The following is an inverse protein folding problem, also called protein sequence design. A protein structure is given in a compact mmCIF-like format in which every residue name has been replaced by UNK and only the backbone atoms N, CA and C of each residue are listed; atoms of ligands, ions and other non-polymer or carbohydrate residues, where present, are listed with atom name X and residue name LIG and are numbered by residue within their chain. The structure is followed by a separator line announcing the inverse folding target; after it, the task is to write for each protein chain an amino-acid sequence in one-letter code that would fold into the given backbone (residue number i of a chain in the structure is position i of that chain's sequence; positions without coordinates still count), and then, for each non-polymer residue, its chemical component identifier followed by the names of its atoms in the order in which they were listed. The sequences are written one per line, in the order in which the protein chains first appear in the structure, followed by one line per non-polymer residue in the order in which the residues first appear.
data_IF_178436520211
#
_entry.id   IF_178436520211
#
_cell.length_a   1.000
_cell.length_b   1.000
_cell.length_c   1.000
_cell.angle_alpha   90.00
_cell.angle_beta   90.00
_cell.angle_gamma   90.00
#
_symmetry.space_group_name_H-M   'P 1'
#
loop_
_entity.id
_entity.type
_entity.pdbx_description
1 polymer ?
#
# COMPACT_ATOMS: atom_id res chain seq x y z
N UNK A 1 -16.54 -5.38 -20.38
CA UNK A 1 -16.66 -6.39 -19.91
C UNK A 1 -15.72 -7.03 -18.59
N UNK A 2 -16.28 -7.80 -17.27
CA UNK A 2 -15.40 -7.61 -16.45
C UNK A 2 -14.53 -8.89 -16.50
N UNK A 3 -13.16 -8.76 -16.46
CA UNK A 3 -13.02 -10.06 -15.97
C UNK A 3 -11.65 -10.17 -14.60
N UNK A 4 -11.19 -11.46 -14.68
CA UNK A 4 -10.73 -11.98 -13.40
C UNK A 4 -9.13 -11.38 -13.96
N UNK A 5 -7.91 -11.20 -13.11
CA UNK A 5 -6.95 -11.19 -13.38
C UNK A 5 -6.11 -12.31 -13.98
N UNK A 6 -6.21 -13.82 -13.28
CA UNK A 6 -5.72 -15.00 -13.88
C UNK A 6 -6.26 -15.03 -15.39
N UNK A 7 -7.03 -14.34 -16.07
CA UNK A 7 -8.40 -14.72 -17.53
C UNK A 7 -7.25 -13.73 -18.33
N UNK A 8 -6.41 -12.86 -17.91
CA UNK A 8 -5.89 -11.69 -18.94
C UNK A 8 -4.63 -12.32 -19.51
N UNK A 9 -3.74 -13.38 -18.68
CA UNK A 9 -2.68 -14.11 -19.47
C UNK A 9 -3.38 -14.69 -20.30
N UNK A 10 -4.71 -15.17 -20.44
CA UNK A 10 -4.93 -16.09 -22.00
C UNK A 10 -5.61 -14.77 -22.71
N UNK A 11 -6.41 -13.83 -22.21
CA UNK A 11 -7.14 -13.10 -23.42
C UNK A 11 -6.14 -12.41 -24.72
N UNK A 12 -6.72 -12.88 -25.61
CA UNK A 12 -6.55 -11.89 -27.08
C UNK A 12 -6.47 -10.74 -26.61
N UNK A 13 -5.29 -9.87 -26.00
CA UNK A 13 -5.17 -8.14 -25.58
C UNK A 13 -4.97 -7.81 -27.42
N UNK A 14 -5.14 -8.24 -28.50
CA UNK A 14 -4.71 -7.44 -29.46
C UNK A 14 -6.15 -7.01 -29.78
N UNK A 15 -7.36 -7.42 -29.49
CA UNK A 15 -9.11 -7.56 -29.59
C UNK A 15 -9.66 -6.34 -28.80
N UNK A 16 -8.85 -5.48 -27.91
CA UNK A 16 -9.70 -4.45 -27.41
C UNK A 16 -8.28 -3.50 -27.22
N UNK A 17 -8.79 -2.06 -26.81
CA UNK A 17 -7.57 -1.07 -26.83
C UNK A 17 -8.09 -0.68 -25.31
N UNK A 18 -8.72 -0.36 -24.57
CA UNK A 18 -9.34 0.26 -23.72
C UNK A 18 -9.48 -0.44 -22.40
N UNK A 19 -8.70 -0.56 -21.28
CA UNK A 19 -8.33 -1.31 -20.00
C UNK A 19 -8.56 -0.34 -18.50
N UNK A 20 -9.45 -0.81 -17.87
CA UNK A 20 -9.71 0.17 -16.93
C UNK A 20 -9.12 -0.97 -15.40
N UNK A 21 -7.99 -0.89 -14.82
CA UNK A 21 -7.20 -1.63 -13.68
C UNK A 21 -7.62 -0.71 -12.64
N UNK A 22 -8.55 -1.11 -11.59
CA UNK A 22 -8.88 -0.61 -10.32
C UNK A 22 -8.51 -1.27 -9.01
N UNK A 23 -8.48 -1.08 -7.73
CA UNK A 23 -8.06 -1.66 -6.87
C UNK A 23 -6.97 -1.02 -5.85
N UNK A 24 -6.64 -1.70 -4.51
CA UNK A 24 -5.79 -0.95 -3.91
C UNK A 24 -4.55 -1.31 -3.61
N UNK A 25 -4.16 -2.77 -4.95
CA UNK A 25 -2.80 -3.82 -4.81
C UNK A 25 -2.64 -2.76 -6.28
N UNK A 26 -1.89 -1.24 -5.87
CA UNK A 26 -1.25 -0.90 -6.86
C UNK A 26 0.14 -1.63 -7.55
N UNK A 27 0.63 -2.31 -7.18
CA UNK A 27 1.99 -2.78 -6.95
C UNK A 27 1.41 -4.16 -8.23
N UNK A 28 -0.05 -4.93 -7.83
CA UNK A 28 0.01 -5.97 -8.81
C UNK A 28 -0.44 -5.46 -10.09
N UNK A 29 -1.07 -4.18 -9.68
CA UNK A 29 -1.17 -3.35 -11.35
C UNK A 29 -0.27 -2.91 -12.11
N UNK A 30 1.16 -2.29 -11.57
CA UNK A 30 2.27 -1.86 -12.48
C UNK A 30 3.09 -2.93 -12.66
N UNK A 31 3.06 -4.25 -11.88
CA UNK A 31 3.34 -6.15 -12.35
C UNK A 31 2.91 -6.45 -13.57
N UNK A 32 1.59 -6.26 -13.51
CA UNK A 32 0.55 -6.72 -14.68
C UNK A 32 0.79 -6.19 -16.10
N UNK A 33 1.12 -4.76 -15.88
CA UNK A 33 1.26 -3.82 -17.01
C UNK A 33 2.57 -4.16 -17.62
N UNK A 34 3.76 -4.28 -16.43
CA UNK A 34 5.07 -4.66 -16.91
C UNK A 34 5.40 -6.31 -17.61
N UNK A 35 4.70 -6.96 -17.16
CA UNK A 35 4.55 -7.98 -17.75
C UNK A 35 3.87 -8.60 -18.80
N UNK A 36 2.86 -8.14 -18.73
CA UNK A 36 1.95 -8.42 -19.71
C UNK A 36 1.86 -7.66 -21.45
N UNK A 37 2.23 -6.09 -21.14
CA UNK A 37 1.29 -5.16 -22.02
C UNK A 37 2.89 -4.73 -22.51
N UNK A 38 3.83 -3.78 -21.45
CA UNK A 38 4.92 -3.25 -21.83
C UNK A 38 6.09 -4.17 -22.69
N UNK A 39 5.99 -5.38 -23.01
CA UNK A 39 7.23 -6.14 -23.79
C UNK A 39 5.99 -6.35 -25.39
N UNK A 40 5.00 -6.19 -25.75
CA UNK A 40 4.09 -5.38 -26.56
C UNK A 40 4.41 -4.66 -27.63
N UNK A 41 4.84 -3.50 -25.89
CA UNK A 41 5.38 -2.14 -26.98
C UNK A 41 6.21 -1.65 -26.67
N UNK A 42 7.46 -1.99 -26.69
CA UNK A 42 8.70 -1.90 -26.44
C UNK A 42 9.35 -0.53 -26.71
N UNK A 43 8.22 0.10 -27.56
CA UNK A 43 9.39 1.27 -28.06
C UNK A 43 8.63 2.41 -27.95
N UNK A 44 7.07 2.78 -27.83
CA UNK A 44 6.05 3.39 -27.81
C UNK A 44 5.12 3.49 -26.14
N UNK A 45 5.67 3.84 -25.33
CA UNK A 45 5.15 3.66 -24.07
C UNK A 45 4.83 5.43 -23.23
N UNK A 46 3.35 5.83 -23.55
CA UNK A 46 3.64 6.66 -22.75
C UNK A 46 2.55 7.09 -21.53
N UNK A 47 3.49 7.64 -20.37
CA UNK A 47 2.67 7.50 -18.80
C UNK A 47 2.41 9.39 -19.02
N UNK A 48 0.61 9.05 -18.70
CA UNK A 48 0.17 10.86 -18.27
C UNK A 48 -0.66 10.40 -16.70
N UNK A 49 -0.63 11.26 -16.10
CA UNK A 49 -1.56 11.67 -15.43
C UNK A 49 -2.78 12.37 -15.39
N UNK A 50 -3.88 11.65 -14.74
CA UNK A 50 -5.62 12.46 -14.94
C UNK A 50 -5.46 13.92 -14.96
N UNK A 51 -4.88 14.20 -13.80
CA UNK A 51 -4.58 15.60 -14.21
C UNK A 51 -3.72 16.54 -14.90
N UNK A 52 -2.78 16.04 -15.71
CA UNK A 52 -2.04 16.46 -16.87
C UNK A 52 -2.63 16.71 -17.65
N UNK A 53 -3.60 15.39 -18.11
CA UNK A 53 -4.51 15.43 -19.45
C UNK A 53 -5.86 16.19 -18.95
N UNK A 54 -6.21 16.60 -18.47
CA UNK A 54 -7.63 17.53 -17.87
C UNK A 54 -7.15 18.94 -18.02
N UNK A 55 -5.91 19.35 -17.67
CA UNK A 55 -5.64 20.65 -17.81
C UNK A 55 -4.90 21.11 -19.04
N UNK A 56 -5.03 19.96 -20.00
CA UNK A 56 -4.44 19.96 -21.28
C UNK A 56 -4.99 19.38 -22.49
N UNK A 57 -6.63 19.22 -22.30
CA UNK A 57 -6.90 17.84 -22.96
C UNK A 57 -7.22 18.03 -24.52
N UNK A 58 -6.96 19.20 -25.35
CA UNK A 58 -6.57 19.27 -26.40
C UNK A 58 -5.25 18.92 -27.14
N UNK A 59 -4.55 19.22 -26.77
CA UNK A 59 -2.97 18.66 -26.73
C UNK A 59 -3.06 17.21 -26.29
N UNK A 60 -3.52 16.58 -25.63
CA UNK A 60 -3.75 14.82 -25.09
C UNK A 60 -4.97 14.78 -26.66
N UNK A 61 -6.25 15.40 -26.94
CA UNK A 61 -6.44 14.60 -28.41
C UNK A 61 -5.59 14.50 -29.66
N UNK A 62 -5.01 16.36 -29.79
CA UNK A 62 -3.71 16.17 -30.95
C UNK A 62 -3.26 15.05 -30.83
N UNK A 63 -2.38 14.85 -29.98
CA UNK A 63 -1.57 13.82 -29.61
C UNK A 63 -1.52 12.18 -30.18
N UNK A 64 -3.11 12.18 -29.75
CA UNK A 64 -4.02 10.90 -30.19
C UNK A 64 -4.50 10.73 -31.53
N UNK A 65 -4.73 12.00 -31.93
CA UNK A 65 -5.46 11.55 -33.41
C UNK A 65 -4.02 11.81 -34.21
N UNK A 66 -2.96 12.77 -34.33
CA UNK A 66 -2.26 12.93 -35.25
C UNK A 66 -1.07 11.63 -35.40
N UNK A 67 -1.50 10.82 -36.12
CA UNK A 67 -1.07 9.39 -36.85
C UNK A 67 0.90 9.95 -37.22
N UNK A 68 0.74 9.25 -36.66
CA UNK A 68 2.91 9.50 -37.76
C UNK A 68 3.05 7.96 -38.37
N UNK A 69 3.10 8.43 -39.12
CA UNK A 69 3.23 7.77 -40.50
C UNK A 69 4.52 6.46 -40.15
N UNK A 70 5.12 6.85 -38.94
CA UNK A 70 6.14 6.13 -38.74
C UNK A 70 6.21 5.20 -37.37
N UNK A 71 4.86 5.51 -36.81
CA UNK A 71 4.86 4.56 -34.98
C UNK A 71 4.18 3.67 -35.33
N UNK A 72 4.83 2.75 -34.72
CA UNK A 72 4.17 1.25 -34.60
C UNK A 72 3.13 1.10 -33.30
N UNK A 73 1.86 0.53 -33.10
CA UNK A 73 1.42 0.55 -32.01
C UNK A 73 1.75 1.44 -30.94
N UNK A 74 1.25 2.21 -29.75
CA UNK A 74 0.81 2.78 -29.24
C UNK A 74 0.82 2.38 -27.39
N UNK A 75 1.13 2.07 -26.35
CA UNK A 75 0.62 1.81 -25.24
C UNK A 75 0.31 3.13 -24.07
N UNK A 76 -0.43 3.35 -23.98
CA UNK A 76 -0.74 4.80 -23.13
C UNK A 76 -0.95 4.21 -22.17
N UNK A 77 -0.28 4.91 -20.83
CA UNK A 77 -1.10 4.43 -19.72
C UNK A 77 -1.35 5.61 -18.50
N UNK A 78 -2.62 5.71 -17.97
CA UNK A 78 -3.21 6.91 -17.59
C UNK A 78 -3.21 6.47 -16.01
N UNK A 79 -2.93 7.35 -15.15
CA UNK A 79 -2.42 7.23 -13.96
C UNK A 79 -3.47 7.75 -12.91
N UNK A 80 -3.78 7.24 -11.92
CA UNK A 80 -4.65 7.83 -10.89
C UNK A 80 -6.50 8.69 -11.14
N UNK A 81 -6.49 7.99 -12.30
CA UNK A 81 -7.75 7.96 -12.88
C UNK A 81 -9.24 8.30 -11.84
N UNK A 82 -9.96 8.89 -12.06
CA UNK A 82 -11.24 8.92 -11.39
C UNK A 82 -12.23 9.16 -12.32
N UNK A 83 -13.70 9.39 -11.62
CA UNK A 83 -14.88 10.10 -12.74
C UNK A 83 -14.82 11.31 -13.78
N UNK A 84 -13.44 12.07 -13.55
CA UNK A 84 -13.68 13.18 -13.91
C UNK A 84 -13.15 13.03 -15.52
N UNK A 85 -12.57 11.89 -16.16
CA UNK A 85 -11.55 11.67 -17.08
C UNK A 85 -12.64 10.86 -18.18
N UNK A 86 -13.83 10.19 -17.64
CA UNK A 86 -15.33 9.32 -17.99
C UNK A 86 -15.36 9.94 -19.49
N UNK A 87 -15.57 11.27 -19.61
CA UNK A 87 -16.34 12.01 -20.57
C UNK A 87 -15.14 11.65 -22.16
N UNK A 88 -13.74 12.61 -21.39
CA UNK A 88 -13.08 12.16 -22.25
C UNK A 88 -13.06 10.92 -22.81
N UNK A 89 -12.91 9.84 -22.35
CA UNK A 89 -12.87 8.36 -22.39
C UNK A 89 -14.24 7.84 -23.56
N UNK A 90 -14.96 8.24 -23.03
CA UNK A 90 -16.04 8.09 -23.81
C UNK A 90 -15.94 8.44 -25.63
N UNK A 91 -15.48 9.98 -25.40
CA UNK A 91 -15.04 10.42 -26.89
C UNK A 91 -13.91 9.88 -27.40
N UNK A 92 -13.10 9.21 -26.66
CA UNK A 92 -12.33 8.86 -27.70
C UNK A 92 -12.00 7.52 -27.93
N UNK A 93 -13.37 6.50 -27.56
CA UNK A 93 -13.66 5.15 -27.67
C UNK A 93 -14.19 5.40 -28.65
N UNK A 94 -15.44 6.70 -29.33
CA UNK A 94 -15.93 6.54 -29.94
C UNK A 94 -15.38 6.73 -31.22
N UNK A 95 -14.16 7.49 -31.39
CA UNK A 95 -13.34 7.39 -32.32
C UNK A 95 -12.81 6.67 -33.02
N UNK A 96 -12.82 5.48 -32.57
CA UNK A 96 -12.03 4.15 -32.93
C UNK A 96 -10.82 4.46 -33.45
N UNK A 97 -9.92 4.48 -32.34
CA UNK A 97 -8.29 4.58 -32.84
C UNK A 97 -7.74 3.05 -32.76
N UNK A 98 -7.09 3.09 -34.15
CA UNK A 98 -6.40 2.08 -34.51
C UNK A 98 -4.92 2.00 -34.12
N UNK A 99 -4.15 0.63 -33.59
CA UNK A 99 -3.15 1.07 -33.17
C UNK A 99 -2.81 1.92 -31.45
N UNK A 100 -3.37 2.20 -30.68
CA UNK A 100 -3.29 2.88 -29.19
C UNK A 100 -4.37 1.75 -28.24
N UNK A 101 -3.63 1.47 -27.65
CA UNK A 101 -4.06 0.42 -26.73
C UNK A 101 -3.90 1.43 -25.19
N UNK A 102 -5.13 2.13 -24.48
CA UNK A 102 -5.36 2.68 -23.37
C UNK A 102 -5.01 1.76 -22.09
N UNK A 103 -4.62 2.11 -21.13
CA UNK A 103 -4.62 1.33 -19.61
C UNK A 103 -4.84 2.56 -19.07
N UNK A 104 -5.97 2.41 -18.42
CA UNK A 104 -6.41 3.40 -17.39
C UNK A 104 -6.44 2.60 -15.45
N UNK A 105 -5.61 3.26 -15.50
CA UNK A 105 -5.42 2.86 -13.54
C UNK A 105 -6.34 3.70 -12.44
N UNK A 106 -6.54 3.39 -11.86
CA UNK A 106 -7.29 3.96 -10.33
C UNK A 106 -6.99 3.39 -9.35
N UNK A 107 -7.37 3.75 -8.27
CA UNK A 107 -7.38 3.75 -6.73
C UNK A 107 -8.71 2.69 -6.73
N UNK A 108 -9.52 2.72 -5.52
CA UNK A 108 -10.57 2.33 -5.24
C UNK A 108 -11.40 3.00 -5.58
N UNK A 109 -12.24 2.16 -6.51
CA UNK A 109 -13.33 3.33 -7.46
C UNK A 109 -14.95 2.02 -6.88
N UNK A 110 -15.73 2.89 -6.13
CA UNK A 110 -16.73 2.46 -5.74
C UNK A 110 -17.51 1.78 -6.12
N UNK A 111 -18.80 1.45 -6.11
CA UNK A 111 -19.94 0.41 -7.43
C UNK A 111 -21.01 1.87 -7.52
N UNK A 112 -20.89 2.86 -7.68
CA UNK A 112 -21.25 4.09 -7.93
C UNK A 112 -20.25 4.79 -8.34
N UNK A 113 -19.25 4.55 -8.51
CA UNK A 113 -18.21 5.15 -9.47
C UNK A 113 -18.73 5.06 -11.39
N UNK A 114 -19.07 6.41 -11.69
CA UNK A 114 -19.39 6.81 -13.34
C UNK A 114 -18.45 5.84 -13.67
N UNK A 115 -17.03 6.17 -13.92
CA UNK A 115 -16.17 5.47 -14.60
C UNK A 115 -15.83 4.09 -14.45
N UNK A 116 -15.96 3.26 -13.37
CA UNK A 116 -16.37 1.55 -12.94
C UNK A 116 -17.52 1.19 -13.84
N UNK A 117 -18.30 2.02 -13.40
CA UNK A 117 -20.04 1.44 -14.44
C UNK A 117 -19.50 1.19 -15.44
N UNK A 118 -19.62 2.38 -16.14
CA UNK A 118 -19.07 2.25 -17.70
C UNK A 118 -18.21 1.30 -18.15
N UNK A 119 -17.60 1.05 -17.64
CA UNK A 119 -16.47 0.05 -18.08
C UNK A 119 -17.02 -1.58 -18.00
N UNK A 120 -17.15 -1.58 -16.92
CA UNK A 120 -18.42 -2.82 -16.46
C UNK A 120 -19.60 -3.18 -17.77
N UNK A 121 -20.66 -2.17 -18.10
CA UNK A 121 -21.47 -2.06 -18.90
C UNK A 121 -20.98 -2.27 -20.47
N UNK A 122 -19.94 -1.24 -20.97
CA UNK A 122 -19.04 -1.35 -22.08
C UNK A 122 -18.86 -2.78 -23.03
N UNK A 123 -19.17 -2.94 -24.00
CA UNK A 123 -18.81 -4.47 -24.50
C UNK A 123 -17.18 -4.19 -24.64
N UNK A 124 -16.81 -2.82 -25.86
CA UNK A 124 -15.50 -2.40 -26.09
C UNK A 124 -14.23 -2.17 -25.14
N UNK A 125 -15.02 -2.56 -23.72
CA UNK A 125 -13.63 -1.77 -22.81
C UNK A 125 -13.50 -3.03 -21.95
N UNK A 126 -12.30 -3.47 -20.79
CA UNK A 126 -11.96 -4.26 -20.30
C UNK A 126 -11.92 -4.19 -19.17
N UNK A 127 -12.36 -4.19 -18.05
CA UNK A 127 -12.46 -4.32 -16.67
C UNK A 127 -11.55 -4.60 -15.10
N UNK A 128 -10.68 -4.63 -14.63
CA UNK A 128 -10.21 -5.86 -13.59
C UNK A 128 -10.28 -5.03 -12.69
N UNK A 129 -10.61 -5.76 -11.72
CA UNK A 129 -10.07 -5.28 -10.20
C UNK A 129 -9.02 -6.11 -9.44
N UNK A 130 -8.18 -5.00 -8.98
CA UNK A 130 -6.75 -5.39 -8.21
C UNK A 130 -7.13 -5.77 -6.26
N UNK A 131 -7.19 -6.55 -5.95
CA UNK A 131 -7.28 -6.90 -4.60
C UNK A 131 -6.09 -6.60 -4.00
N UNK A 132 -5.71 -7.06 -2.68
CA UNK A 132 -5.24 -6.73 -1.13
C UNK A 132 -4.52 -8.15 -1.55
N UNK A 133 -3.57 -8.65 -1.85
CA UNK A 133 -2.47 -9.87 -1.52
C UNK A 133 -2.57 -10.81 -0.28
N UNK A 134 -2.89 -12.25 -0.58
CA UNK A 134 -2.73 -13.28 0.66
C UNK A 134 -1.79 -13.37 0.65
N UNK A 135 -1.57 -13.76 1.96
CA UNK A 135 0.05 -14.07 2.62
C UNK A 135 0.37 -15.49 1.37
N UNK A 136 -0.11 -15.99 1.03
CA UNK A 136 0.28 -17.01 0.27
C UNK A 136 0.25 -16.23 -1.27
N UNK A 137 -0.60 -15.68 -1.84
CA UNK A 137 0.52 -14.61 -3.17
C UNK A 137 1.24 -14.07 -3.14
N UNK A 138 1.53 -13.63 -2.01
CA UNK A 138 3.08 -12.72 -1.29
C UNK A 138 4.12 -14.29 -1.84
N UNK A 139 3.84 -14.93 -1.09
CA UNK A 139 5.03 -15.89 -0.76
C UNK A 139 5.13 -16.65 -2.07
N UNK A 140 4.15 -17.37 -2.86
CA UNK A 140 4.16 -17.12 -4.40
C UNK A 140 4.90 -16.69 -4.99
N UNK A 141 4.73 -15.15 -4.97
CA UNK A 141 5.29 -14.12 -5.97
C UNK A 141 6.75 -13.92 -5.07
N UNK A 142 7.06 -14.18 -3.91
CA UNK A 142 8.51 -14.05 -3.66
C UNK A 142 9.66 -15.33 -4.11
N UNK A 143 8.48 -16.86 -4.67
CA UNK A 143 9.32 -17.79 -4.80
C UNK A 143 9.75 -17.67 -5.80
N UNK A 144 8.63 -17.13 -6.93
CA UNK A 144 8.98 -17.03 -8.52
C UNK A 144 10.17 -16.38 -8.62
N UNK A 145 10.02 -15.25 -7.93
CA UNK A 145 10.95 -14.14 -8.12
C UNK A 145 12.75 -14.84 -7.86
N UNK A 146 12.87 -15.63 -6.80
CA UNK A 146 13.62 -15.92 -6.09
C UNK A 146 14.63 -16.96 -7.36
N UNK A 147 13.53 -17.62 -7.51
CA UNK A 147 13.60 -18.76 -8.58
C UNK A 147 14.03 -18.38 -9.93
N UNK A 148 13.28 -17.35 -10.30
CA UNK A 148 13.87 -16.62 -12.01
C UNK A 148 15.33 -16.03 -11.43
N UNK A 149 15.99 -15.48 -10.72
CA UNK A 149 17.17 -15.05 -9.83
C UNK A 149 18.29 -16.15 -9.70
N UNK A 150 17.90 -17.46 -9.41
CA UNK A 150 18.56 -18.25 -9.28
C UNK A 150 18.79 -18.34 -7.41
N UNK A 151 18.39 -17.21 -6.51
CA UNK A 151 18.76 -17.46 -5.67
C UNK A 151 17.95 -18.55 -4.28
N UNK A 152 18.77 -19.17 -3.66
CA UNK A 152 18.29 -19.80 -2.23
C UNK A 152 18.15 -19.49 -1.46
N UNK A 153 16.88 -19.19 -0.38
CA UNK A 153 16.40 -18.28 0.37
C UNK A 153 15.42 -19.41 1.34
N UNK A 154 15.85 -19.81 3.00
CA UNK A 154 15.04 -20.70 3.58
C UNK A 154 13.90 -19.87 3.61
N UNK A 155 12.60 -20.72 4.04
CA UNK A 155 10.97 -20.18 3.75
C UNK A 155 10.91 -19.31 5.12
N UNK A 156 12.04 -19.50 6.31
CA UNK A 156 11.90 -18.17 7.78
C UNK A 156 12.11 -16.73 6.86
N UNK A 157 13.16 -16.95 6.07
CA UNK A 157 13.67 -15.57 5.90
C UNK A 157 13.04 -14.67 4.42
N UNK A 158 11.75 -15.65 3.97
CA UNK A 158 10.77 -15.79 2.87
C UNK A 158 9.56 -15.03 3.35
N UNK A 159 9.51 -15.27 4.92
CA UNK A 159 8.15 -14.84 5.73
C UNK A 159 8.67 -13.87 6.50
N UNK A 160 10.06 -13.38 7.02
CA UNK A 160 10.42 -12.59 7.19
C UNK A 160 10.28 -11.18 5.92
N UNK A 161 10.54 -11.34 5.01
CA UNK A 161 10.90 -9.94 3.74
C UNK A 161 9.48 -9.93 3.79
N UNK A 162 8.30 -10.96 3.47
CA UNK A 162 6.75 -10.35 3.53
C UNK A 162 6.48 -9.63 4.87
N UNK A 163 6.98 -10.11 5.74
CA UNK A 163 6.41 -9.31 7.03
C UNK A 163 7.01 -8.37 7.29
N UNK A 164 8.29 -7.66 6.85
CA UNK A 164 8.40 -6.80 6.65
C UNK A 164 8.33 -6.04 5.96
N UNK A 165 7.58 -6.25 4.59
CA UNK A 165 7.05 -5.54 3.40
C UNK A 165 5.81 -4.98 4.06
N UNK A 166 5.33 -5.49 4.71
CA UNK A 166 3.49 -5.21 5.69
C UNK A 166 2.93 -5.96 4.53
N UNK A 167 2.84 -6.85 3.85
CA UNK A 167 1.94 -6.79 2.50
C UNK A 167 1.63 -6.06 1.14
N UNK A 168 3.06 -4.89 1.28
CA UNK A 168 2.48 -3.95 0.06
C UNK A 168 3.87 -4.44 -0.74
N UNK A 169 3.31 -4.65 -2.31
CA UNK A 169 3.74 -5.95 -3.32
C UNK A 169 4.89 -4.80 -3.78
N UNK A 170 4.63 -3.62 -3.44
CA UNK A 170 6.12 -2.29 -4.14
C UNK A 170 7.11 -2.61 -3.18
N UNK A 171 6.67 -2.55 -2.18
CA UNK A 171 8.10 -2.72 -0.53
C UNK A 171 8.74 -3.78 -1.07
N UNK A 172 7.91 -5.00 -0.97
CA UNK A 172 8.41 -6.35 -1.20
C UNK A 172 9.39 -6.55 -2.39
N UNK A 173 9.02 -6.10 -3.75
CA UNK A 173 10.23 -5.67 -4.66
C UNK A 173 11.27 -5.20 -4.69
N UNK A 174 11.07 -4.50 -4.06
CA UNK A 174 12.12 -3.30 -3.76
C UNK A 174 12.87 -4.01 -2.83
N UNK A 175 12.27 -4.96 -1.42
CA UNK A 175 13.50 -5.66 -1.13
C UNK A 175 14.10 -6.75 -1.91
N UNK A 176 13.42 -7.13 -2.54
CA UNK A 176 13.71 -8.76 -2.93
C UNK A 176 14.98 -7.90 -4.63
N UNK A 177 14.57 -7.11 -4.85
CA UNK A 177 15.95 -6.14 -5.77
C UNK A 177 17.20 -6.10 -4.94
N UNK A 178 16.73 -5.49 -3.58
CA UNK A 178 18.28 -5.52 -3.05
C UNK A 178 18.88 -6.87 -2.52
N UNK A 179 18.02 -8.04 -2.44
CA UNK A 179 18.36 -9.08 -1.55
C UNK A 179 19.31 -9.96 -3.71
N UNK A 180 18.79 -9.42 -4.49
CA UNK A 180 19.22 -9.86 -5.73
C UNK A 180 20.59 -9.13 -6.15
N UNK A 181 20.31 -8.00 -5.85
CA UNK A 181 21.91 -7.54 -5.64
C UNK A 181 23.13 -7.74 -5.16
N UNK A 182 22.51 -8.33 -3.39
CA UNK A 182 23.37 -8.45 -2.76
C UNK A 182 24.11 -9.86 -3.30
N UNK A 183 22.95 -11.08 -3.35
CA UNK A 183 23.40 -11.86 -3.82
C UNK A 183 24.63 -12.38 -4.85
N UNK A 184 24.38 -11.86 -6.02
CA UNK A 184 25.57 -11.66 -6.67
C UNK A 184 26.75 -11.59 -6.30
N UNK A 185 26.98 -10.28 -5.56
CA UNK A 185 28.74 -10.61 -4.64
C UNK A 185 28.55 -11.88 -3.63
N UNK A 186 27.60 -12.53 -2.69
CA UNK A 186 27.53 -12.96 -1.92
C UNK A 186 26.90 -14.66 -2.34
N UNK A 187 27.22 -15.75 -2.44
CA UNK A 187 26.56 -16.91 -3.20
C UNK A 187 25.76 -17.60 -1.86
N UNK A 188 26.20 -17.28 -0.34
CA UNK A 188 25.41 -17.70 0.51
C UNK A 188 24.37 -16.60 1.35
N UNK A 189 23.21 -16.46 1.24
CA UNK A 189 22.34 -15.03 2.03
C UNK A 189 21.85 -15.74 3.25
N UNK A 190 22.42 -15.55 4.54
CA UNK A 190 21.90 -15.95 5.91
C UNK A 190 20.58 -15.24 6.50
N UNK A 191 19.79 -15.87 7.80
CA UNK A 191 19.30 -14.16 8.04
C UNK A 191 19.58 -13.52 8.76
N UNK A 192 21.27 -13.00 8.95
CA UNK A 192 21.17 -12.03 9.60
C UNK A 192 21.47 -10.60 8.34
N UNK A 193 21.91 -11.28 7.06
CA UNK A 193 22.35 -10.49 6.09
C UNK A 193 20.21 -9.85 5.44
N UNK A 194 19.47 -10.84 5.54
CA UNK A 194 18.58 -10.31 4.96
C UNK A 194 18.02 -9.55 6.12
N UNK A 195 18.19 -9.56 7.79
CA UNK A 195 17.63 -8.71 8.74
C UNK A 195 18.52 -7.52 8.51
N UNK A 196 19.78 -7.57 8.21
CA UNK A 196 19.95 -5.98 7.43
C UNK A 196 19.98 -5.00 6.07
N UNK A 197 19.44 -6.25 5.37
CA UNK A 197 19.20 -5.80 3.82
C UNK A 197 18.04 -5.13 3.80
N UNK A 198 17.01 -6.16 4.35
CA UNK A 198 15.81 -5.24 4.52
C UNK A 198 15.27 -4.18 5.84
N UNK A 199 16.42 -3.22 5.51
CA UNK A 199 16.09 -2.40 6.46
C UNK A 199 14.89 -1.00 6.38
N UNK A 200 13.63 -1.82 6.60
CA UNK A 200 11.81 -1.39 6.59
C UNK A 200 12.38 -0.87 7.69
N UNK A 201 13.62 -1.26 8.67
CA UNK A 201 13.54 -0.99 10.05
C UNK A 201 12.80 0.10 10.96
N UNK A 202 13.23 1.29 10.41
CA UNK A 202 12.76 2.22 10.66
C UNK A 202 11.41 2.58 10.89
N UNK A 203 10.64 2.47 9.81
CA UNK A 203 9.12 2.57 9.83
C UNK A 203 8.30 1.35 10.54
N UNK A 204 9.12 0.35 10.22
CA UNK A 204 8.77 -0.86 11.20
C UNK A 204 8.77 -0.87 12.54
N UNK A 205 9.85 -0.12 13.33
CA UNK A 205 10.06 -0.27 14.84
C UNK A 205 8.82 1.34 15.25
N UNK A 206 9.14 1.78 14.39
CA UNK A 206 7.79 3.11 14.86
C UNK A 206 6.56 2.59 15.20
N UNK A 207 5.92 1.58 14.17
CA UNK A 207 5.00 1.38 14.20
C UNK A 207 4.36 0.00 15.35
N UNK A 208 5.85 -0.73 15.30
CA UNK A 208 5.85 -1.61 16.80
C UNK A 208 5.69 -1.31 17.52
N UNK A 209 6.83 -0.45 17.75
CA UNK A 209 6.05 0.55 19.42
C UNK A 209 5.17 1.37 19.83
N UNK A 210 4.80 1.40 18.80
CA UNK A 210 3.22 2.03 18.96
C UNK A 210 2.20 1.08 19.31
N UNK A 211 2.34 0.04 19.02
CA UNK A 211 1.38 -1.51 18.69
C UNK A 211 1.90 -1.42 20.44
N UNK A 212 2.51 -1.85 20.84
CA UNK A 212 3.14 -2.25 21.99
C UNK A 212 2.92 -1.67 23.11
N UNK A 213 3.26 -0.10 22.35
CA UNK A 213 2.66 0.76 23.72
C UNK A 213 1.21 1.05 24.34
N UNK A 214 0.15 0.79 23.10
CA UNK A 214 -1.28 0.55 23.20
C UNK A 214 -1.43 -0.74 23.76
N UNK A 215 -0.62 -1.79 23.76
CA UNK A 215 -1.15 -3.06 24.36
C UNK A 215 -0.17 -2.84 25.78
N UNK A 216 0.31 -1.93 26.44
CA UNK A 216 1.22 -2.03 27.14
C UNK A 216 1.97 -2.91 27.78
N UNK A 217 2.81 -3.55 26.62
CA UNK A 217 4.30 -4.37 26.59
C UNK A 217 5.49 -4.28 27.19
N UNK A 218 5.54 -3.81 27.89
CA UNK A 218 6.49 -3.66 28.56
C UNK A 218 8.00 -4.03 28.06
N UNK A 219 8.03 -5.37 27.89
CA UNK A 219 9.59 -6.11 27.33
C UNK A 219 9.39 -6.11 26.21
N UNK A 220 8.40 -5.56 25.42
CA UNK A 220 8.93 -5.38 24.04
C UNK A 220 9.41 -3.93 24.03
N UNK A 221 8.48 -3.24 24.13
CA UNK A 221 9.47 -1.46 24.23
C UNK A 221 10.56 -1.20 24.44
N UNK A 222 10.50 -1.54 25.99
CA UNK A 222 12.23 -1.44 26.40
C UNK A 222 12.92 -2.23 25.37
N UNK A 223 13.17 -3.55 24.18
CA UNK A 223 13.45 -4.48 23.18
C UNK A 223 13.55 -3.31 22.06
N UNK A 224 12.54 -2.78 22.20
CA UNK A 224 12.26 -1.69 20.73
C UNK A 224 13.45 -0.30 20.59
N UNK A 225 13.59 0.29 21.93
CA UNK A 225 14.14 1.34 22.22
C UNK A 225 15.60 1.12 22.50
N UNK A 226 16.21 -0.07 23.40
CA UNK A 226 17.41 -0.61 22.62
C UNK A 226 17.88 -1.03 21.46
N UNK A 227 17.32 -0.95 20.77
CA UNK A 227 17.89 -1.69 19.37
C UNK A 227 17.83 -1.10 18.29
N UNK A 228 17.10 0.39 19.10
CA UNK A 228 16.64 1.84 18.23
C UNK A 228 17.07 2.92 18.65
N UNK A 229 17.85 3.72 17.97
CA UNK A 229 17.90 5.67 18.20
C UNK A 229 17.24 5.74 17.91
N UNK A 230 16.38 6.33 18.28
CA UNK A 230 15.27 7.24 17.18
C UNK A 230 15.73 8.77 17.08
N UNK A 231 15.54 9.27 15.71
CA UNK A 231 16.04 10.67 15.26
C UNK A 231 14.90 11.82 15.86
N UNK A 232 15.12 12.86 16.03
CA UNK A 232 14.34 13.96 16.23
C UNK A 232 13.28 14.14 15.23
N UNK A 233 13.75 13.86 14.04
CA UNK A 233 12.72 14.18 12.80
C UNK A 233 11.59 12.78 12.98
N UNK A 234 12.08 11.83 13.80
CA UNK A 234 11.01 10.34 13.95
C UNK A 234 10.07 10.54 14.62
N UNK A 235 10.49 11.65 15.88
CA UNK A 235 9.64 11.74 17.01
C UNK A 235 8.14 11.76 16.77
N UNK A 236 8.24 13.48 15.29
CA UNK A 236 6.85 13.62 14.83
C UNK A 236 6.79 12.32 13.98
N UNK A 237 6.59 11.63 13.94
CA UNK A 237 6.27 10.47 12.70
C UNK A 237 5.89 9.32 13.89
N UNK A 238 6.50 9.23 15.05
CA UNK A 238 6.02 8.13 16.44
C UNK A 238 4.67 8.82 16.97
N UNK A 239 4.44 10.31 17.16
CA UNK A 239 3.30 10.76 17.47
C UNK A 239 2.14 10.85 16.62
N UNK A 240 2.79 11.09 15.80
CA UNK A 240 1.69 11.09 13.99
C UNK A 240 1.06 9.60 13.98
N UNK A 241 1.76 8.27 14.35
CA UNK A 241 1.64 6.77 14.23
C UNK A 241 0.68 6.75 15.37
N UNK A 242 0.87 7.39 16.62
CA UNK A 242 -0.27 7.39 17.80
C UNK A 242 -1.59 7.39 17.71
N UNK A 243 -1.25 8.87 17.13
CA UNK A 243 -2.92 9.66 16.58
C UNK A 243 -3.64 8.84 15.32
N UNK A 244 -2.91 8.30 14.58
CA UNK A 244 -3.66 7.32 13.46
C UNK A 244 -4.18 6.03 14.10
N UNK A 245 -3.56 5.25 14.66
CA UNK A 245 -3.88 4.12 15.56
C UNK A 245 -4.97 4.58 16.55
N UNK A 246 -4.67 5.70 17.29
CA UNK A 246 -6.16 5.63 18.70
C UNK A 246 -7.44 6.21 18.12
N UNK A 247 -7.19 7.19 16.78
CA UNK A 247 -8.38 7.44 15.82
C UNK A 247 -9.07 6.42 15.06
N UNK A 248 -8.43 5.11 14.74
CA UNK A 248 -9.15 4.36 14.37
C UNK A 248 -9.44 3.25 15.80
N UNK A 249 -9.14 3.09 16.41
CA UNK A 249 -9.33 2.35 17.88
C UNK A 249 -10.66 3.14 18.24
N UNK A 250 -10.44 4.32 18.43
CA UNK A 250 -11.78 5.03 18.74
C UNK A 250 -13.25 4.56 17.75
N UNK A 251 -12.33 4.88 16.44
CA UNK A 251 -13.50 4.13 14.82
C UNK A 251 -14.33 3.00 15.41
N UNK A 252 -13.52 1.97 16.07
CA UNK A 252 -13.85 0.81 16.58
C UNK A 252 -14.28 0.08 17.47
N UNK A 253 -13.84 0.83 18.71
CA UNK A 253 -15.30 0.93 19.90
C UNK A 253 -16.55 1.37 19.92
N UNK A 254 -16.26 2.20 19.05
CA UNK A 254 -17.90 2.93 18.85
C UNK A 254 -18.62 1.77 17.38
N UNK A 255 -18.39 1.58 17.28
CA UNK A 255 -18.87 0.16 16.25
C UNK A 255 -18.97 -0.69 17.03
N UNK A 256 -18.54 -1.03 18.03
CA UNK A 256 -18.50 -2.50 18.77
C UNK A 256 -19.87 -2.06 19.91
N UNK A 257 -19.75 -0.78 20.34
CA UNK A 257 -20.92 -0.65 21.16
C UNK A 257 -22.38 -0.33 20.60
N UNK A 258 -22.50 -0.63 19.18
CA UNK A 258 -23.27 -0.67 18.34
C UNK A 258 -23.38 -2.00 17.96
N UNK A 259 -23.35 -3.51 18.56
CA UNK A 259 -23.54 -4.39 18.61
C UNK A 259 -23.13 -5.44 17.27
N UNK A 260 -22.10 -4.99 16.92
CA UNK A 260 -21.33 -5.29 15.95
C UNK A 260 -20.28 -6.43 16.16
N UNK A 261 -20.49 -7.30 15.66
CA UNK A 261 -19.00 -8.52 15.41
C UNK A 261 -17.93 -7.88 15.43
N UNK A 262 -16.29 -8.23 16.13
CA UNK A 262 -15.68 -7.11 16.20
C UNK A 262 -14.35 -8.15 14.40
N UNK A 263 -14.59 -9.03 14.02
CA UNK A 263 -14.37 -9.24 13.21
C UNK A 263 -15.24 -8.55 11.47
N UNK A 264 -16.27 -8.90 11.86
CA UNK A 264 -16.82 -8.20 10.95
C UNK A 264 -16.86 -6.60 10.74
N UNK A 265 -16.42 -5.89 12.07
CA UNK A 265 -15.87 -4.34 11.95
C UNK A 265 -14.57 -4.30 11.43
N UNK A 266 -13.39 -5.53 11.70
CA UNK A 266 -12.00 -4.93 11.33
C UNK A 266 -12.09 -5.64 9.54
N UNK A 267 -13.19 -6.32 9.36
CA UNK A 267 -13.00 -6.29 7.31
C UNK A 267 -13.79 -5.05 6.66
N UNK A 268 -14.66 -4.42 7.27
CA UNK A 268 -15.26 -3.23 6.67
C UNK A 268 -14.72 -2.14 6.76
N UNK A 269 -13.91 -1.99 7.62
CA UNK A 269 -12.80 -0.56 8.03
C UNK A 269 -12.09 -0.27 6.72
N UNK A 270 -12.48 1.03 6.64
CA UNK A 270 -11.65 1.30 5.06
C UNK A 270 -10.17 2.84 5.89
N UNK A 271 -8.68 2.17 5.24
CA UNK A 271 -8.11 1.16 4.74
C UNK A 271 -8.96 0.09 5.84
N UNK A 272 -8.88 -0.85 5.01
CA UNK A 272 -8.78 -2.46 5.98
C UNK A 272 -7.72 -2.66 6.52
N UNK A 273 -7.60 -3.75 7.44
CA UNK A 273 -7.00 -3.71 8.27
C UNK A 273 -6.12 -5.19 8.08
N UNK A 274 -4.68 -4.93 8.00
CA UNK A 274 -4.09 -5.87 7.62
C UNK A 274 -3.69 -7.00 8.44
N UNK A 275 -4.13 -8.09 7.62
CA UNK A 275 -4.66 -9.36 8.23
C UNK A 275 -3.54 -9.59 9.36
N UNK A 276 -2.44 -9.69 9.90
CA UNK A 276 -1.44 -9.49 10.64
C UNK A 276 -1.35 -8.55 11.81
N UNK A 277 -1.96 -6.89 11.78
CA UNK A 277 -2.33 -6.36 12.88
C UNK A 277 -3.58 -7.05 13.48
N UNK A 278 -4.64 -7.81 13.17
CA UNK A 278 -5.59 -8.18 13.52
C UNK A 278 -5.85 -8.59 15.02
N UNK A 279 -4.64 -9.26 15.93
CA UNK A 279 -4.47 -9.70 16.81
C UNK A 279 -4.08 -8.69 17.50
N UNK A 280 -3.40 -7.85 17.37
CA UNK A 280 -2.81 -6.57 18.27
C UNK A 280 -3.54 -5.72 18.42
N UNK A 281 -4.60 -5.45 17.19
CA UNK A 281 -5.83 -4.76 17.68
C UNK A 281 -6.71 -5.26 18.30
N UNK A 282 -6.94 -6.82 18.38
CA UNK A 282 -8.14 -7.12 19.44
C UNK A 282 -7.41 -6.86 20.62
N UNK A 283 -6.23 -7.19 20.67
CA UNK A 283 -5.82 -6.96 22.38
C UNK A 283 -5.55 -5.44 23.01
N UNK A 284 -5.32 -4.69 21.59
CA UNK A 284 -5.64 -2.87 22.16
C UNK A 284 -7.12 -2.68 22.43
N UNK A 285 -7.97 -3.06 22.01
CA UNK A 285 -9.31 -2.97 22.14
C UNK A 285 -9.69 -3.64 23.36
N UNK A 286 -9.05 -4.45 24.18
CA UNK A 286 -9.54 -5.13 25.55
C UNK A 286 -8.80 -4.21 26.54
N UNK A 287 -7.68 -4.37 26.37
CA UNK A 287 -6.89 -3.44 27.33
C UNK A 287 -6.91 -1.84 27.30
N UNK A 288 -7.21 -1.26 26.27
CA UNK A 288 -7.83 0.32 26.34
C UNK A 288 -9.67 0.55 26.27
N UNK A 289 -9.97 1.54 26.85
CA UNK A 289 -11.53 1.75 27.54
C UNK A 289 -11.56 2.75 26.20
N UNK A 290 -12.91 3.81 25.72
CA UNK A 290 -12.66 4.68 25.01
C UNK A 290 -12.34 5.75 25.69
N UNK A 291 -12.73 5.68 26.98
CA UNK A 291 -12.23 7.72 27.92
C UNK A 291 -10.37 7.08 28.02
N UNK A 292 -10.10 6.09 28.12
CA UNK A 292 -8.21 6.20 28.18
C UNK A 292 -8.22 6.55 26.30
N UNK A 293 -8.80 5.76 25.18
CA UNK A 293 -8.33 6.57 24.10
C UNK A 293 -8.78 7.51 23.96
N UNK A 294 -9.31 8.26 24.19
CA UNK A 294 -9.46 9.98 24.37
C UNK A 294 -8.87 10.74 24.92
N UNK A 295 -8.63 10.33 25.85
CA UNK A 295 -7.17 10.96 26.89
C UNK A 295 -6.25 11.05 26.26
N UNK A 296 -5.45 9.88 25.63
CA UNK A 296 -4.66 9.26 24.41
C UNK A 296 -4.31 10.26 23.68
N UNK A 297 -5.70 10.57 23.06
CA UNK A 297 -5.30 11.67 21.89
C UNK A 297 -5.22 13.07 22.23
N UNK A 298 -6.31 13.56 23.25
CA UNK A 298 -6.09 14.87 23.38
C UNK A 298 -3.94 14.95 23.92
N UNK A 299 -3.72 14.30 24.78
CA UNK A 299 -2.30 14.27 25.57
C UNK A 299 -1.16 14.13 23.92
N UNK A 300 -1.56 12.92 23.14
CA UNK A 300 -0.45 13.28 22.26
C UNK A 300 -0.89 14.22 21.13
N UNK A 301 -2.11 15.01 20.91
CA UNK A 301 -2.18 16.04 20.27
C UNK A 301 -1.14 17.31 21.09
N UNK A 302 -1.43 17.33 22.40
CA UNK A 302 -0.92 18.12 23.10
C UNK A 302 0.83 17.83 23.01
N UNK A 303 1.04 16.76 22.64
CA UNK A 303 3.03 16.54 22.50
C UNK A 303 3.68 17.07 21.14
N UNK A 304 2.26 16.66 20.03
CA UNK A 304 2.74 16.75 19.16
C UNK A 304 2.84 18.44 18.54
N UNK A 305 2.32 19.48 19.32
CA UNK A 305 2.51 20.81 19.25
C UNK A 305 3.56 21.28 20.38
N UNK A 306 3.74 20.42 21.59
CA UNK A 306 5.19 21.03 21.77
C UNK A 306 6.49 20.39 21.78
N UNK A 307 6.53 19.35 20.64
CA UNK A 307 7.70 19.17 20.21
C UNK A 307 8.05 19.92 18.94
N UNK A 308 6.98 20.08 18.33
CA UNK A 308 6.87 21.05 17.06
C UNK A 308 7.69 22.68 17.25
N UNK A 309 6.92 23.19 18.37
CA UNK A 309 7.64 24.41 19.43
C UNK A 309 9.06 24.06 19.94
N UNK A 310 9.59 23.00 20.53
CA UNK A 310 10.52 23.17 21.26
C UNK A 310 11.30 21.62 20.61
N UNK A 311 12.20 22.25 19.73
CA UNK A 311 12.78 20.93 18.72
C UNK A 311 13.92 20.19 19.52
N UNK A 312 14.76 21.20 20.32
CA UNK A 312 16.01 20.91 20.97
C UNK A 312 15.21 19.41 22.20
N UNK A 313 14.23 19.76 22.68
CA UNK A 313 13.63 18.72 23.85
C UNK A 313 12.99 17.42 23.05
N UNK A 314 12.85 17.77 22.07
CA UNK A 314 11.12 16.67 21.33
C UNK A 314 11.87 14.94 22.03
N UNK A 315 12.99 14.64 22.05
CA UNK A 315 13.50 13.49 22.27
C UNK A 315 12.64 13.26 23.57
N UNK A 316 13.35 14.21 24.69
CA UNK A 316 13.19 14.02 26.08
C UNK A 316 11.08 14.07 26.23
N UNK A 317 10.70 15.10 25.60
CA UNK A 317 9.26 14.98 25.64
C UNK A 317 8.76 13.60 24.95
N UNK A 318 9.09 12.52 24.00
CA UNK A 318 8.46 11.47 23.34
C UNK A 318 8.76 10.33 24.59
N UNK A 319 10.07 9.88 25.15
CA UNK A 319 10.88 9.51 25.74
C UNK A 319 9.95 9.05 27.27
N UNK A 320 9.44 10.36 27.86
CA UNK A 320 8.57 10.86 28.96
C UNK A 320 7.21 9.78 29.04
N UNK A 321 6.53 10.40 27.84
CA UNK A 321 5.89 10.27 27.46
C UNK A 321 5.31 8.41 27.03
N UNK A 322 6.26 7.79 26.48
CA UNK A 322 6.52 6.36 26.39
C UNK A 322 6.46 5.73 28.04
N UNK A 323 7.26 6.18 28.75
CA UNK A 323 8.00 5.72 30.07
C UNK A 323 6.79 5.80 31.01
N UNK A 324 5.87 7.05 31.14
CA UNK A 324 4.64 7.21 31.64
C UNK A 324 3.45 6.32 31.66
N UNK A 325 3.27 5.83 30.02
CA UNK A 325 2.46 4.60 30.00
C UNK A 325 3.00 3.02 30.17
N UNK A 326 4.21 3.05 30.22
CA UNK A 326 4.89 2.21 31.37
C UNK A 326 4.23 1.89 32.44
N UNK A 327 4.43 3.06 33.32
CA UNK A 327 4.40 2.71 34.86
C UNK A 327 2.94 2.84 34.90
N UNK A 328 1.56 3.70 34.54
CA UNK A 328 0.65 3.10 34.27
C UNK A 328 0.26 1.91 34.62
N UNK A 329 0.67 0.97 33.57
CA UNK A 329 0.62 -0.12 33.56
C UNK A 329 0.63 -1.09 35.37
N UNK A 330 1.33 -0.38 36.15
CA UNK A 330 1.65 -1.35 37.40
C UNK A 330 0.88 -1.09 38.44
N UNK A 331 -0.30 -0.02 38.34
CA UNK A 331 -1.61 -0.06 39.03
C UNK A 331 -2.64 -0.82 38.97
N UNK A 332 -2.37 -1.93 38.30
CA UNK A 332 -4.02 -2.77 37.67
C UNK A 332 -3.23 -4.22 38.38
N UNK A 333 -3.26 -4.44 39.68
CA UNK A 333 -3.18 -5.87 40.39
C UNK A 333 -4.26 -5.68 41.13
#
# INVERSE_FOLDING_TARGET
MQIKLHEIKNFKIENIDFYLFYGVNLGLIEETINEIFKPKFSKNIINFEETEILNKVETFKEMLFNKSFFEDNKLIIIKRASDKILDLIKEIIEKNLDDIKIIITGGILEKKSKLRNFFEKDKKTIIIPFYEDSHQSLTNFVQNFLKEKNIKISNENINLIIERSRGNRINLLNELEKISSFSKKNQKINFSDIAKLTNLAENYSISSLVDYCLVKNKRKILNIFNENIFKDDENIMILKSFLYKLKRLKLIKNLIDKNKNIDQILISLKPPIFWKDKDIIKQQINVLSLSEINHLIQKVNNLELQTKKNNQISNQILNNFILENLVSANNVI
#
